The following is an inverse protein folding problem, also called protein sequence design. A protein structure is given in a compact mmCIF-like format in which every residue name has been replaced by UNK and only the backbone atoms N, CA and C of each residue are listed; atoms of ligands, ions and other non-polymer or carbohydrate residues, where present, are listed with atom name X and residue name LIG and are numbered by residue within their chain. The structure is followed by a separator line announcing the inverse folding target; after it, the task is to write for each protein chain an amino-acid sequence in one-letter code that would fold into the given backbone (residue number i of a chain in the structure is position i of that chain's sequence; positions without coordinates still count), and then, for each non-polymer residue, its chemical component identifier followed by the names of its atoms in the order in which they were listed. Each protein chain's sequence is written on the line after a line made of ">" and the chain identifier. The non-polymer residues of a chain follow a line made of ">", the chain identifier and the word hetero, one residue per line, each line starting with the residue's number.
data_IF_574243596793
#
_entry.id   IF_574243596793
#
_cell.length_a   1.000
_cell.length_b   1.000
_cell.length_c   1.000
_cell.angle_alpha   90.00
_cell.angle_beta   90.00
_cell.angle_gamma   90.00
#
_symmetry.space_group_name_H-M   'P 1'
#
loop_
_entity.id
_entity.type
_entity.pdbx_description
1 polymer ?
#
# COMPACT_ATOMS: atom_id res chain seq x y z
N UNK A 1 -19.87 34.87 -11.39
CA UNK A 1 -19.68 33.73 -12.47
C UNK A 1 -19.67 31.68 -12.68
N UNK A 2 -20.19 31.60 -11.50
CA UNK A 2 -19.97 30.18 -11.34
C UNK A 2 -20.96 29.35 -10.74
N UNK A 3 -22.49 29.92 -11.30
CA UNK A 3 -23.77 29.36 -11.02
C UNK A 3 -24.18 28.58 -12.43
N UNK A 4 -23.97 29.51 -13.67
CA UNK A 4 -23.64 28.74 -14.85
C UNK A 4 -23.43 27.44 -15.02
N UNK A 5 -22.31 27.76 -14.74
CA UNK A 5 -21.86 25.93 -15.33
C UNK A 5 -22.44 24.61 -14.72
N UNK A 6 -22.90 25.02 -13.13
CA UNK A 6 -23.88 24.23 -12.07
C UNK A 6 -25.18 23.82 -13.05
N UNK A 7 -25.46 25.00 -13.39
CA UNK A 7 -27.01 24.98 -14.16
C UNK A 7 -26.80 23.97 -15.68
N UNK A 8 -25.88 23.71 -16.30
CA UNK A 8 -25.49 23.31 -17.89
C UNK A 8 -25.71 22.12 -17.82
N UNK A 9 -25.01 21.62 -16.08
CA UNK A 9 -24.80 19.87 -15.99
C UNK A 9 -25.77 19.44 -15.55
N UNK A 10 -26.95 20.31 -15.32
CA UNK A 10 -28.43 19.73 -15.06
C UNK A 10 -29.13 19.98 -16.05
N UNK A 11 -29.24 20.43 -17.12
CA UNK A 11 -29.80 20.15 -18.52
C UNK A 11 -29.51 18.86 -19.48
N UNK A 12 -28.48 18.33 -18.95
CA UNK A 12 -28.40 17.16 -19.81
C UNK A 12 -28.80 15.88 -19.39
N UNK A 13 -30.49 16.25 -20.19
CA UNK A 13 -31.61 15.58 -19.82
C UNK A 13 -31.55 13.80 -20.58
N UNK A 14 -30.47 12.64 -20.49
CA UNK A 14 -30.41 11.79 -20.73
C UNK A 14 -30.02 11.25 -19.49
N UNK A 15 -30.50 10.21 -19.03
CA UNK A 15 -29.81 9.22 -17.43
C UNK A 15 -28.62 8.55 -17.89
N UNK A 16 -27.76 8.86 -18.47
CA UNK A 16 -26.49 8.15 -18.42
C UNK A 16 -25.85 8.20 -16.96
N UNK A 17 -26.90 7.02 -16.42
CA UNK A 17 -26.14 6.08 -15.74
C UNK A 17 -24.98 5.97 -15.42
N UNK A 18 -24.57 5.69 -16.48
CA UNK A 18 -22.78 4.95 -16.60
C UNK A 18 -21.64 6.55 -17.00
N UNK A 19 -22.17 7.74 -17.11
CA UNK A 19 -21.07 8.93 -16.85
C UNK A 19 -21.80 9.36 -14.71
N UNK A 20 -22.34 9.46 -14.60
CA UNK A 20 -22.38 9.35 -13.29
C UNK A 20 -21.79 8.32 -12.18
N UNK A 21 -22.23 6.97 -12.96
CA UNK A 21 -21.00 6.23 -12.00
C UNK A 21 -19.78 6.05 -12.37
N UNK A 22 -19.56 6.46 -13.84
CA UNK A 22 -18.11 6.73 -14.13
C UNK A 22 -17.16 7.67 -13.14
N UNK A 23 -18.28 9.09 -13.10
CA UNK A 23 -17.78 10.13 -12.33
C UNK A 23 -17.44 9.75 -10.65
N UNK A 24 -18.21 9.20 -10.09
CA UNK A 24 -18.25 8.36 -9.01
C UNK A 24 -17.12 7.86 -8.44
N UNK A 25 -16.77 6.48 -9.50
CA UNK A 25 -16.00 5.48 -9.47
C UNK A 25 -14.55 6.35 -9.67
N UNK A 26 -14.13 7.17 -10.69
CA UNK A 26 -12.66 8.35 -11.02
C UNK A 26 -12.62 9.15 -9.72
N UNK A 27 -13.58 9.53 -8.69
CA UNK A 27 -14.17 10.50 -7.75
C UNK A 27 -13.67 9.53 -6.62
N UNK A 28 -13.71 8.63 -6.49
CA UNK A 28 -13.12 7.73 -5.62
C UNK A 28 -11.83 6.80 -5.54
N UNK A 29 -11.86 6.46 -6.64
CA UNK A 29 -11.02 5.56 -6.82
C UNK A 29 -9.93 6.41 -7.03
N UNK A 30 -9.64 7.47 -7.75
CA UNK A 30 -8.46 8.22 -7.96
C UNK A 30 -7.63 8.51 -7.01
N UNK A 31 -8.30 9.10 -6.11
CA UNK A 31 -7.60 9.55 -4.37
C UNK A 31 -7.51 8.04 -3.56
N UNK A 32 -8.06 7.36 -3.99
CA UNK A 32 -7.63 6.05 -2.89
C UNK A 32 -6.30 5.77 -3.89
N UNK A 33 -6.05 5.51 -5.13
CA UNK A 33 -4.62 5.02 -5.63
C UNK A 33 -4.10 5.67 -5.26
N UNK A 34 -4.02 7.16 -5.45
CA UNK A 34 -3.15 8.20 -5.30
C UNK A 34 -2.37 8.20 -3.46
N UNK A 35 -3.45 7.97 -3.05
CA UNK A 35 -2.79 7.74 -1.16
C UNK A 35 -2.36 6.24 -0.91
N UNK A 36 -2.67 5.32 -1.48
CA UNK A 36 -1.89 4.26 -1.78
C UNK A 36 -0.69 4.08 -1.93
N UNK A 37 -0.29 5.06 -3.38
CA UNK A 37 1.14 5.33 -4.08
C UNK A 37 1.68 6.10 -2.97
N UNK A 38 1.31 7.00 -2.57
CA UNK A 38 2.06 7.77 -1.43
C UNK A 38 2.78 7.46 -0.21
N UNK A 39 1.61 6.44 -0.02
CA UNK A 39 2.10 5.25 1.02
C UNK A 39 3.35 4.45 0.33
N UNK A 40 3.09 3.93 -0.71
CA UNK A 40 4.33 2.90 -0.88
C UNK A 40 5.73 3.29 -1.33
N UNK A 41 5.11 4.75 -2.01
CA UNK A 41 6.69 5.74 -2.02
C UNK A 41 7.24 5.70 -1.15
N UNK A 42 6.41 6.40 -0.10
CA UNK A 42 6.93 6.82 1.61
C UNK A 42 7.36 5.54 2.18
N UNK A 43 7.30 4.32 1.72
CA UNK A 43 7.52 2.95 2.04
C UNK A 43 8.78 2.58 1.66
N UNK A 44 9.04 3.05 0.55
CA UNK A 44 10.01 2.49 -0.56
C UNK A 44 11.48 3.60 -0.16
N UNK A 45 11.10 4.75 -0.39
CA UNK A 45 12.02 5.69 0.34
C UNK A 45 12.30 5.31 1.63
N UNK A 46 11.60 5.51 2.68
CA UNK A 46 12.16 4.91 3.92
C UNK A 46 13.03 3.81 3.80
N UNK A 47 12.64 2.52 3.23
CA UNK A 47 13.81 1.35 3.25
C UNK A 47 14.94 1.96 2.83
N UNK A 48 15.03 2.49 1.49
CA UNK A 48 16.10 3.09 0.91
C UNK A 48 17.36 3.95 1.41
N UNK A 49 16.44 4.45 2.66
CA UNK A 49 16.96 5.32 3.70
C UNK A 49 17.74 4.70 4.84
N UNK A 50 16.49 3.64 5.54
CA UNK A 50 17.09 2.23 6.38
C UNK A 50 18.27 1.20 6.49
N UNK A 51 18.53 0.97 5.02
CA UNK A 51 19.07 -0.36 4.24
C UNK A 51 19.45 0.09 2.90
N UNK A 52 21.01 -0.33 3.11
CA UNK A 52 21.49 0.06 1.67
C UNK A 52 21.79 -0.99 1.14
N UNK A 53 20.86 -2.26 1.69
CA UNK A 53 21.34 -3.33 1.02
C UNK A 53 19.56 -4.23 1.73
N UNK A 54 19.36 -5.42 0.46
CA UNK A 54 18.69 -6.09 1.69
C UNK A 54 19.55 -7.46 2.81
N UNK A 55 20.88 -7.34 2.08
CA UNK A 55 21.60 -7.80 3.27
C UNK A 55 21.81 -7.73 5.00
N UNK A 56 21.89 -6.23 4.79
CA UNK A 56 21.51 -5.61 6.05
C UNK A 56 20.39 -5.59 6.55
N UNK A 57 19.46 -5.65 6.12
CA UNK A 57 18.14 -5.84 6.29
C UNK A 57 17.85 -7.31 7.12
N UNK A 58 18.72 -8.27 6.60
CA UNK A 58 19.02 -9.58 6.68
C UNK A 58 19.54 -9.71 8.26
N UNK A 59 20.63 -8.83 7.97
CA UNK A 59 21.95 -9.07 9.01
C UNK A 59 21.16 -7.87 10.63
N UNK A 60 20.03 -7.22 10.29
CA UNK A 60 19.33 -6.34 11.39
C UNK A 60 18.14 -7.25 12.05
N UNK A 61 17.68 -8.42 11.72
CA UNK A 61 16.45 -8.74 12.42
C UNK A 61 16.99 -10.50 12.94
N UNK A 62 16.18 -10.89 13.97
CA UNK A 62 16.36 -12.41 14.21
C UNK A 62 16.15 -13.03 13.57
N UNK A 63 16.58 -13.96 12.53
CA UNK A 63 16.68 -14.64 11.69
C UNK A 63 16.37 -16.06 12.42
N UNK A 64 16.38 -16.65 13.75
CA UNK A 64 15.98 -17.78 14.35
C UNK A 64 14.78 -17.80 15.02
N UNK A 65 14.38 -16.68 15.48
CA UNK A 65 12.93 -15.97 16.02
C UNK A 65 11.77 -16.01 14.73
N UNK A 66 12.32 -15.30 13.75
CA UNK A 66 11.46 -15.65 12.76
C UNK A 66 10.79 -16.34 11.83
N UNK A 67 12.09 -17.52 11.85
CA UNK A 67 11.99 -19.03 11.23
C UNK A 67 11.34 -19.98 12.33
N UNK A 68 11.11 -19.41 13.45
CA UNK A 68 10.45 -20.17 14.79
C UNK A 68 8.84 -19.95 14.62
N UNK A 69 8.46 -18.65 14.16
CA UNK A 69 7.47 -17.95 14.02
C UNK A 69 6.80 -18.11 12.97
N UNK A 70 7.59 -18.42 11.69
CA UNK A 70 7.32 -18.88 10.09
C UNK A 70 6.70 -20.79 10.65
N UNK A 71 7.48 -21.47 11.14
CA UNK A 71 7.22 -22.60 11.40
C UNK A 71 5.97 -23.28 12.09
N UNK A 72 5.98 -22.16 13.80
CA UNK A 72 4.88 -22.40 14.63
C UNK A 72 3.35 -21.68 14.08
N UNK A 73 3.24 -20.43 13.57
CA UNK A 73 1.90 -19.85 13.37
C UNK A 73 1.94 -19.62 11.90
N UNK A 74 3.07 -19.70 10.98
CA UNK A 74 2.90 -19.37 9.30
C UNK A 74 3.33 -18.17 8.59
N UNK A 75 3.05 -17.71 7.66
CA UNK A 75 4.59 -17.17 6.58
C UNK A 75 3.51 -15.81 7.28
N UNK A 76 2.41 -15.74 7.55
CA UNK A 76 1.75 -14.24 7.63
C UNK A 76 1.88 -13.82 9.48
N UNK A 77 2.17 -14.52 9.89
CA UNK A 77 2.22 -14.05 11.25
C UNK A 77 4.02 -13.72 11.29
N UNK A 78 4.37 -14.08 11.01
CA UNK A 78 5.94 -14.08 10.67
C UNK A 78 6.33 -12.96 10.08
N UNK A 79 5.47 -12.14 8.93
CA UNK A 79 5.61 -11.10 8.65
C UNK A 79 4.91 -9.62 9.30
N UNK A 80 3.93 -10.42 10.08
CA UNK A 80 2.92 -9.07 10.77
C UNK A 80 3.87 -9.35 12.04
N UNK A 81 5.08 -9.88 12.70
CA UNK A 81 5.75 -9.89 13.54
C UNK A 81 7.46 -9.21 12.88
N UNK A 82 7.23 -9.06 12.09
CA UNK A 82 8.46 -8.21 11.47
C UNK A 82 8.27 -7.11 11.04
N UNK A 83 7.06 -6.70 11.05
CA UNK A 83 6.44 -5.26 10.40
C UNK A 83 5.94 -4.82 11.71
N UNK A 84 5.78 -5.37 12.74
CA UNK A 84 5.50 -4.95 13.95
C UNK A 84 6.84 -4.29 14.48
N UNK A 85 8.14 -4.79 14.01
CA UNK A 85 9.46 -4.08 14.54
C UNK A 85 9.70 -3.33 13.18
N UNK A 86 9.55 -3.37 12.53
CA UNK A 86 9.51 -2.32 11.00
C UNK A 86 8.44 -1.99 10.22
N UNK A 87 7.75 -0.94 10.95
CA UNK A 87 6.32 -0.72 10.40
C UNK A 87 6.01 -0.25 8.78
N UNK A 88 7.13 0.43 8.80
CA UNK A 88 7.52 1.07 7.43
C UNK A 88 7.97 0.01 6.18
N UNK A 89 8.46 -0.92 6.67
CA UNK A 89 9.33 -2.42 5.90
C UNK A 89 8.04 -2.62 4.53
N UNK A 90 8.66 -2.59 3.47
CA UNK A 90 7.40 -2.45 2.55
C UNK A 90 7.11 -4.15 2.29
N UNK A 91 6.13 -4.84 2.14
CA UNK A 91 5.08 -5.83 2.30
C UNK A 91 6.15 -6.81 1.50
N UNK A 92 6.48 -6.62 0.33
CA UNK A 92 7.28 -7.44 -0.41
C UNK A 92 8.92 -7.42 0.04
N UNK A 93 9.72 -7.02 0.50
CA UNK A 93 10.69 -7.32 1.05
C UNK A 93 10.59 -8.11 2.52
N UNK A 94 9.52 -7.46 3.40
CA UNK A 94 9.00 -8.92 4.40
C UNK A 94 8.84 -9.58 3.91
N UNK A 95 7.82 -10.46 3.49
CA UNK A 95 8.02 -11.14 2.36
C UNK A 95 8.94 -12.13 2.08
N UNK A 96 9.76 -11.43 1.06
CA UNK A 96 10.57 -11.66 0.65
C UNK A 96 11.87 -12.70 1.29
N UNK A 97 11.99 -12.05 2.88
CA UNK A 97 13.01 -12.30 3.78
C UNK A 97 12.34 -13.40 4.54
N UNK A 98 11.05 -13.57 5.05
CA UNK A 98 10.10 -14.36 5.50
C UNK A 98 10.49 -15.76 4.84
N UNK A 99 10.65 -15.69 3.35
CA UNK A 99 10.00 -16.81 2.44
C UNK A 99 12.50 -17.93 1.96
N UNK A 100 12.66 -16.41 2.77
CA UNK A 100 14.37 -16.95 2.35
C UNK A 100 15.17 -17.31 3.84
N UNK A 101 14.17 -17.38 4.53
CA UNK A 101 14.45 -17.84 6.14
C UNK A 101 14.31 -19.69 6.12
#
# INVERSE_FOLDING_TARGET
>A
MSFTLIWLIFQSDEPNHAMAYFLFAVGIVCPGLGEAYAVRRRQRDWYRRRFASFDELRMSVNASALRQIREEKGLWDAIHELKREYPLLPVGEAAKLIKGL
#
